data_IF_441294545977
#
_entry.id   IF_441294545977
#
_cell.length_a   1.000
_cell.length_b   1.000
_cell.length_c   1.000
_cell.angle_alpha   90.00
_cell.angle_beta   90.00
_cell.angle_gamma   90.00
#
_symmetry.space_group_name_H-M   'P 1'
#
loop_
_entity.id
_entity.type
_entity.pdbx_description
1 polymer ?
#
# COMPACT_ATOMS: atom_id res chain seq x y z
N UNK A 1 -6.95 5.74 -19.75
CA UNK A 1 -6.79 6.51 -19.93
C UNK A 1 -5.98 7.68 -19.43
N UNK A 2 -4.95 7.85 -18.26
CA UNK A 2 -4.09 8.78 -18.10
C UNK A 2 -2.57 8.37 -19.24
N UNK A 3 -2.46 6.88 -19.64
CA UNK A 3 -1.34 6.56 -20.13
C UNK A 3 -1.21 6.74 -21.74
N UNK A 4 -2.75 7.11 -22.16
CA UNK A 4 -2.87 7.44 -23.48
C UNK A 4 -2.77 9.58 -23.84
N UNK A 5 -2.86 10.11 -22.71
CA UNK A 5 -2.96 11.40 -22.74
C UNK A 5 -1.68 11.91 -22.41
N UNK A 6 -0.92 11.17 -21.81
CA UNK A 6 0.39 11.92 -21.00
C UNK A 6 1.35 10.70 -21.27
N UNK A 7 2.90 11.37 -20.93
CA UNK A 7 3.96 10.36 -21.01
C UNK A 7 4.30 9.63 -19.69
N UNK A 8 4.24 8.76 -19.67
CA UNK A 8 3.69 8.08 -18.34
C UNK A 8 5.36 6.61 -18.74
N UNK A 9 5.47 6.34 -17.53
CA UNK A 9 6.86 4.98 -17.45
C UNK A 9 5.80 3.91 -18.50
N UNK A 10 4.81 4.06 -18.54
CA UNK A 10 3.94 2.88 -19.61
C UNK A 10 4.30 3.36 -20.95
N UNK A 11 4.89 1.98 -21.67
CA UNK A 11 5.43 2.47 -23.12
C UNK A 11 4.06 2.72 -23.84
N UNK A 12 2.81 1.77 -23.58
CA UNK A 12 1.34 1.74 -24.38
C UNK A 12 0.69 1.49 -23.28
N UNK A 13 -0.80 1.60 -23.58
CA UNK A 13 -1.44 1.52 -22.94
C UNK A 13 -2.21 -0.03 -22.80
N UNK A 14 -1.51 -1.46 -23.48
CA UNK A 14 -2.04 -2.64 -23.16
C UNK A 14 -1.54 -3.12 -21.83
N UNK A 15 -2.38 -3.94 -21.50
CA UNK A 15 -2.17 -4.78 -20.44
C UNK A 15 -0.50 -4.98 -19.40
N UNK A 16 0.26 -5.70 -20.91
CA UNK A 16 1.30 -5.76 -20.96
C UNK A 16 2.26 -4.80 -20.72
N UNK A 17 2.08 -3.45 -21.21
CA UNK A 17 2.63 -2.23 -21.54
C UNK A 17 2.49 -1.80 -19.96
N UNK A 18 1.43 -1.95 -19.20
CA UNK A 18 0.65 -1.57 -17.74
C UNK A 18 2.15 -2.11 -16.86
N UNK A 19 1.83 -3.48 -17.05
CA UNK A 19 2.41 -4.52 -16.22
C UNK A 19 4.11 -4.37 -15.91
N UNK A 20 4.53 -3.71 -17.33
CA UNK A 20 5.88 -3.17 -17.52
C UNK A 20 6.46 -2.49 -16.74
N UNK A 21 5.46 -1.49 -16.60
CA UNK A 21 5.78 -0.19 -15.82
C UNK A 21 5.72 -0.67 -14.60
N UNK A 22 5.32 -1.43 -13.48
CA UNK A 22 4.54 -1.90 -12.34
C UNK A 22 5.76 -1.31 -11.29
N UNK A 23 6.84 -1.62 -11.69
CA UNK A 23 7.90 -0.89 -10.61
C UNK A 23 7.96 0.97 -10.36
N UNK A 24 7.47 1.37 -10.86
CA UNK A 24 7.03 2.67 -11.28
C UNK A 24 5.49 3.28 -10.77
N UNK A 25 4.79 2.23 -10.46
CA UNK A 25 3.35 2.55 -10.16
C UNK A 25 2.88 2.49 -8.28
N UNK A 26 2.05 3.38 -8.37
CA UNK A 26 1.74 3.14 -6.80
C UNK A 26 0.42 3.91 -7.08
N UNK A 27 -0.09 3.16 -6.30
CA UNK A 27 -2.01 3.37 -5.32
C UNK A 27 -1.86 3.22 -4.09
N UNK A 28 -2.87 4.57 -3.94
CA UNK A 28 -3.14 5.42 -2.42
C UNK A 28 -4.27 5.55 -2.51
N UNK A 29 -4.66 5.98 -1.08
CA UNK A 29 -6.07 5.92 -1.12
C UNK A 29 -6.37 6.38 0.62
N UNK A 30 -7.45 7.33 0.82
CA UNK A 30 -7.56 7.75 2.45
C UNK A 30 -9.17 7.21 2.47
N UNK A 31 -9.27 6.94 3.83
CA UNK A 31 -10.59 6.53 4.19
C UNK A 31 -11.24 5.41 3.19
N UNK A 32 -11.95 5.60 2.36
CA UNK A 32 -13.13 4.50 1.28
C UNK A 32 -12.06 4.08 0.07
N UNK A 33 -10.88 5.14 -0.12
CA UNK A 33 -9.50 5.05 -0.98
C UNK A 33 -8.75 4.19 -0.42
N UNK A 34 -8.56 4.40 0.90
CA UNK A 34 -8.07 3.29 1.79
C UNK A 34 -8.14 1.92 1.30
N UNK A 35 -9.58 1.56 1.34
CA UNK A 35 -10.60 0.18 0.76
C UNK A 35 -10.05 -0.22 -0.54
N UNK A 36 -10.57 1.04 -1.30
CA UNK A 36 -9.62 1.08 -2.94
C UNK A 36 -8.39 0.31 -3.09
N UNK A 37 -7.48 0.88 -2.18
CA UNK A 37 -6.08 0.50 -2.47
C UNK A 37 -6.22 -0.75 -2.04
N UNK A 38 -6.50 -1.50 -0.50
CA UNK A 38 -6.16 -2.59 -0.46
C UNK A 38 -6.82 -3.97 -1.27
N UNK A 39 -8.46 -2.93 -1.95
CA UNK A 39 -8.83 -4.07 -3.30
C UNK A 39 -7.88 -4.09 -4.52
N UNK A 40 -7.41 -2.91 -4.43
CA UNK A 40 -6.19 -3.12 -5.37
C UNK A 40 -4.76 -4.06 -5.47
N UNK A 41 -4.26 -3.77 -3.98
CA UNK A 41 -3.33 -4.72 -3.95
C UNK A 41 -3.92 -6.27 -3.40
N UNK A 42 -4.97 -6.42 -3.76
CA UNK A 42 -5.72 -7.97 -3.37
C UNK A 42 -6.09 -8.54 -5.33
N UNK A 43 -6.20 -7.56 -6.38
CA UNK A 43 -6.23 -8.15 -7.38
C UNK A 43 -5.03 -7.48 -8.63
N UNK A 44 -4.49 -6.30 -8.29
CA UNK A 44 -3.48 -5.75 -9.28
C UNK A 44 -1.81 -5.63 -8.89
N UNK A 45 -1.46 -6.33 -8.60
CA UNK A 45 -0.20 -6.60 -8.04
C UNK A 45 1.04 -7.07 -8.69
N UNK A 46 -0.10 -7.37 -10.23
CA UNK A 46 0.84 -7.54 -11.10
C UNK A 46 0.75 -6.16 -12.08
N UNK A 47 -0.13 -5.38 -11.45
CA UNK A 47 0.14 -3.43 -12.18
C UNK A 47 0.82 -2.34 -11.30
N UNK A 48 0.94 -2.82 -10.15
CA UNK A 48 1.30 -1.69 -8.83
C UNK A 48 2.23 -3.03 -8.13
N UNK A 49 3.33 -1.68 -8.23
CA UNK A 49 4.56 -2.48 -7.10
C UNK A 49 4.08 -1.81 -5.47
N UNK A 50 3.80 -0.28 -5.25
CA UNK A 50 3.22 0.20 -4.15
C UNK A 50 2.05 0.93 -4.08
N UNK A 51 1.32 0.05 -2.82
CA UNK A 51 0.60 0.79 -1.93
C UNK A 51 0.58 1.44 -1.10
N UNK A 52 -0.55 2.22 -0.64
CA UNK A 52 -0.20 3.55 0.24
C UNK A 52 -1.94 3.55 0.59
N UNK A 53 -2.34 2.94 1.46
CA UNK A 53 -3.68 3.08 2.35
C UNK A 53 -3.72 3.62 3.19
N UNK A 54 -4.09 4.31 3.53
CA UNK A 54 -4.39 5.69 4.93
C UNK A 54 -5.69 5.33 5.29
N UNK A 55 -5.67 4.76 7.07
CA UNK A 55 -6.98 5.16 7.77
C UNK A 55 -8.25 4.51 7.07
N UNK A 56 -8.01 3.36 6.65
CA UNK A 56 -9.04 2.45 6.57
C UNK A 56 -8.97 0.97 5.93
N UNK A 57 -9.44 -0.35 6.71
CA UNK A 57 -9.24 -1.51 6.74
C UNK A 57 -10.01 -2.07 6.03
N UNK A 58 -10.17 -3.21 5.43
CA UNK A 58 -11.03 -4.48 5.00
C UNK A 58 -10.89 -5.37 5.44
N UNK A 59 -9.92 -5.90 6.78
CA UNK A 59 -10.06 -7.25 7.41
C UNK A 59 -8.94 -7.11 8.50
N UNK A 60 -9.51 -7.93 9.07
CA UNK A 60 -8.50 -8.01 10.72
C UNK A 60 -7.61 -9.69 10.34
N UNK A 61 -7.93 -10.04 9.65
CA UNK A 61 -7.38 -11.55 9.11
C UNK A 61 -5.85 -11.80 7.90
N UNK A 62 -4.71 -11.82 8.79
CA UNK A 62 -3.04 -11.19 8.31
C UNK A 62 -3.53 -12.20 6.99
N UNK A 63 -3.35 -13.78 7.48
CA UNK A 63 -3.42 -14.90 6.76
C UNK A 63 -4.01 -14.83 5.05
N UNK A 64 -5.42 -14.49 5.30
CA UNK A 64 -6.01 -14.20 4.05
C UNK A 64 -5.10 -12.82 3.24
N UNK A 65 -4.83 -12.23 3.43
CA UNK A 65 -3.87 -11.24 2.79
C UNK A 65 -2.54 -11.65 2.44
N UNK A 66 -1.89 -12.28 3.26
CA UNK A 66 -0.92 -13.31 2.47
C UNK A 66 -1.09 -14.77 1.61
N UNK A 67 -1.99 -15.14 1.46
CA UNK A 67 -2.82 -15.47 0.59
C UNK A 67 -2.88 -14.97 -0.70
N UNK A 68 -3.34 -14.40 -0.50
CA UNK A 68 -3.54 -13.14 -2.09
C UNK A 68 -1.95 -12.78 -2.44
N UNK A 69 -0.85 -12.96 -1.81
CA UNK A 69 0.41 -12.70 -2.27
C UNK A 69 0.94 -13.59 -2.79
N UNK A 70 1.14 -15.06 -1.81
CA UNK A 70 1.11 -16.05 -2.56
C UNK A 70 0.41 -16.96 -4.00
N UNK A 71 -0.85 -16.47 -4.15
CA UNK A 71 -1.67 -16.75 -5.50
C UNK A 71 -1.16 -16.07 -6.56
N UNK A 72 -0.54 -14.97 -6.26
CA UNK A 72 0.00 -14.05 -7.52
C UNK A 72 1.31 -14.47 -7.64
N UNK A 73 2.34 -15.32 -7.25
CA UNK A 73 3.34 -15.49 -7.24
C UNK A 73 4.22 -14.72 -7.42
N UNK A 74 4.40 -13.81 -6.41
CA UNK A 74 5.14 -12.28 -6.58
C UNK A 74 5.49 -12.88 -4.77
N UNK A 75 6.58 -12.47 -4.26
CA UNK A 75 7.39 -12.58 -3.16
C UNK A 75 7.08 -11.03 -2.09
N UNK A 76 8.12 -11.39 -1.40
CA UNK A 76 8.10 -10.16 -0.57
C UNK A 76 8.87 -8.74 -0.56
N UNK A 77 9.70 -8.97 -1.13
CA UNK A 77 10.41 -8.14 -2.03
C UNK A 77 9.98 -7.27 -3.40
N UNK A 78 8.82 -7.78 -3.87
CA UNK A 78 8.56 -7.78 -5.01
C UNK A 78 7.33 -6.30 -4.81
N UNK A 79 7.42 -5.98 -3.74
CA UNK A 79 5.96 -5.35 -3.38
C UNK A 79 6.05 -4.32 -2.00
N UNK A 80 6.01 -3.20 -1.99
CA UNK A 80 5.93 -2.44 -0.46
C UNK A 80 4.43 -1.90 -0.04
N UNK A 81 4.13 -1.66 1.07
CA UNK A 81 2.73 -1.14 1.48
C UNK A 81 3.47 -0.04 2.40
N UNK A 82 3.52 1.38 2.20
CA UNK A 82 3.37 2.39 3.19
C UNK A 82 2.07 2.74 3.57
N UNK A 83 1.58 2.66 4.82
CA UNK A 83 0.39 2.50 5.55
C UNK A 83 0.34 3.60 6.41
N UNK A 84 -0.80 4.61 6.79
CA UNK A 84 -0.72 5.47 7.37
C UNK A 84 -2.15 5.83 8.05
N UNK A 85 -2.42 6.13 9.61
CA UNK A 85 -3.13 7.09 10.38
C UNK A 85 -2.95 7.94 10.96
N UNK A 86 -4.11 8.47 11.46
CA UNK A 86 -3.49 9.40 12.86
C UNK A 86 -4.03 8.61 13.98
N UNK A 87 -3.36 8.95 15.47
CA UNK A 87 -3.95 8.27 16.74
C UNK A 87 -4.93 8.59 16.89
N UNK A 88 -5.49 9.93 16.55
CA UNK A 88 -7.22 10.72 16.98
C UNK A 88 -8.08 10.08 15.96
N UNK A 89 -7.56 9.56 15.08
CA UNK A 89 -8.31 8.99 13.69
C UNK A 89 -9.14 7.73 14.01
N UNK A 90 -11.02 8.27 14.44
CA UNK A 90 -11.88 6.96 14.48
C UNK A 90 -11.45 5.29 13.68
N UNK A 91 -10.70 5.93 12.67
CA UNK A 91 -10.30 4.41 11.87
C UNK A 91 -9.06 3.51 12.16
N UNK A 92 -8.77 4.63 13.10
CA UNK A 92 -6.89 4.09 13.61
C UNK A 92 -7.10 2.51 14.18
N UNK A 93 -7.65 2.10 15.19
CA UNK A 93 -8.19 0.83 15.99
C UNK A 93 -8.27 -0.17 15.02
N UNK A 94 -9.21 -0.09 13.88
CA UNK A 94 -9.62 -0.94 12.77
C UNK A 94 -8.21 -0.86 11.90
N UNK A 95 -7.89 0.25 11.41
CA UNK A 95 -6.76 0.03 10.64
C UNK A 95 -5.19 -0.81 11.10
N UNK A 96 -5.24 -0.40 12.47
CA UNK A 96 -3.94 -0.94 13.08
C UNK A 96 -3.77 -2.40 13.63
N UNK A 97 -5.23 -2.57 14.02
CA UNK A 97 -5.59 -4.42 13.69
C UNK A 97 -5.13 -4.99 12.67
N UNK A 98 -5.26 -4.64 11.32
CA UNK A 98 -5.16 -5.38 10.02
C UNK A 98 -3.62 -4.87 10.06
N UNK A 99 -2.70 -4.11 9.75
CA UNK A 99 -1.67 -4.23 10.02
C UNK A 99 -0.64 -4.95 11.04
N UNK A 100 -0.92 -5.18 12.10
CA UNK A 100 -0.55 -5.78 13.25
C UNK A 100 -0.51 -7.27 13.00
N UNK A 101 -1.90 -7.62 11.91
CA UNK A 101 -2.32 -9.27 11.94
C UNK A 101 -1.60 -9.52 10.83
N UNK A 102 -1.29 -9.10 9.73
CA UNK A 102 -0.26 -8.91 8.48
C UNK A 102 0.90 -8.76 9.16
N UNK A 103 1.50 -7.95 10.18
CA UNK A 103 2.59 -8.41 10.62
C UNK A 103 3.29 -9.75 11.26
N UNK A 104 2.02 -9.84 12.10
CA UNK A 104 1.87 -11.58 13.03
C UNK A 104 2.07 -12.77 11.97
N UNK A 105 1.59 -12.49 10.60
CA UNK A 105 2.05 -13.77 9.79
C UNK A 105 3.25 -14.24 9.87
N UNK A 106 3.79 -15.56 9.99
CA UNK A 106 4.86 -15.86 10.12
C UNK A 106 5.75 -16.49 9.00
N UNK A 107 5.09 -16.70 8.13
CA UNK A 107 5.80 -16.70 7.18
C UNK A 107 6.59 -15.83 6.14
N UNK A 108 6.93 -14.89 6.51
CA UNK A 108 7.15 -14.25 5.60
C UNK A 108 7.28 -13.10 4.80
N UNK A 109 5.84 -13.65 4.40
CA UNK A 109 5.68 -12.64 3.26
C UNK A 109 4.83 -11.50 3.53
N UNK A 110 4.87 -11.16 4.95
CA UNK A 110 4.76 -9.31 5.29
C UNK A 110 6.33 -9.37 6.22
N UNK A 111 7.36 -8.51 5.92
CA UNK A 111 7.95 -7.62 6.97
C UNK A 111 8.40 -6.50 7.21
N UNK A 112 7.98 -6.16 8.36
CA UNK A 112 7.55 -5.05 9.10
C UNK A 112 9.04 -4.33 8.96
N UNK A 113 9.13 -3.30 8.73
CA UNK A 113 10.08 -2.32 8.81
C UNK A 113 10.13 -1.25 8.31
N UNK A 114 11.28 -0.23 8.58
CA UNK A 114 11.59 0.78 8.03
C UNK A 114 12.30 1.37 6.96
N UNK A 115 12.96 0.10 6.52
CA UNK A 115 14.25 -0.08 5.30
C UNK A 115 13.36 -0.99 4.37
N UNK A 116 12.88 -0.70 3.00
CA UNK A 116 12.69 -1.71 1.93
C UNK A 116 13.60 -2.46 1.38
N UNK A 117 14.88 -2.13 2.31
CA UNK A 117 15.45 -3.51 1.90
C UNK A 117 15.33 -4.88 2.55
N UNK A 118 15.24 -4.20 3.60
CA UNK A 118 14.66 -5.31 4.87
C UNK A 118 13.08 -5.90 4.90
N UNK A 119 12.02 -4.93 4.60
CA UNK A 119 10.60 -5.05 4.78
C UNK A 119 9.92 -4.41 3.32
N UNK A 120 9.15 -4.41 3.46
CA UNK A 120 7.53 -4.24 2.71
C UNK A 120 6.24 -4.11 3.36
N UNK A 121 6.78 -3.72 4.54
CA UNK A 121 5.34 -2.80 5.28
C UNK A 121 5.32 -1.91 5.96
N UNK A 122 5.22 -0.60 6.17
CA UNK A 122 5.58 0.07 7.13
C UNK A 122 4.17 0.51 7.40
N UNK A 123 4.07 1.26 8.67
CA UNK A 123 2.79 1.52 9.18
C UNK A 123 3.50 3.36 9.79
N UNK A 124 3.13 4.38 9.65
CA UNK A 124 3.37 5.63 10.40
C UNK A 124 2.05 5.70 11.24
N UNK A 125 2.15 5.75 12.47
CA UNK A 125 1.33 6.53 13.73
C UNK A 125 1.53 7.82 13.55
N UNK A 126 0.49 8.49 13.13
CA UNK A 126 0.66 10.23 13.06
C UNK A 126 -0.04 10.47 14.54
N UNK A 127 1.11 11.15 15.78
CA UNK A 127 0.43 11.31 17.24
C UNK A 127 -0.11 12.42 16.51
N UNK A 128 -1.97 12.58 17.48
CA UNK A 128 -2.83 13.51 16.84
C UNK A 128 -3.68 13.70 15.68
N UNK A 129 -2.91 12.89 14.75
CA UNK A 129 -3.69 13.05 13.72
C UNK A 129 -5.43 12.59 13.07
N UNK A 130 -6.21 13.10 13.07
CA UNK A 130 -7.36 12.84 13.13
C UNK A 130 -8.21 12.59 11.34
N UNK A 131 -9.39 12.33 11.56
CA UNK A 131 -9.92 11.56 10.16
C UNK A 131 -9.71 12.78 9.05
N UNK A 132 -9.39 13.52 8.99
CA UNK A 132 -9.00 14.58 7.69
C UNK A 132 -8.34 14.63 6.90
N UNK A 133 -8.59 15.75 5.16
CA UNK A 133 -8.18 15.60 4.38
C UNK A 133 -7.08 16.22 4.09
N UNK A 134 -6.69 17.43 5.46
CA UNK A 134 -5.22 17.59 5.78
C UNK A 134 -4.33 16.64 6.05
N UNK A 135 -4.19 15.50 6.79
CA UNK A 135 -3.87 14.50 7.37
C UNK A 135 -3.43 13.40 6.12
N UNK A 136 -4.45 13.09 5.12
CA UNK A 136 -4.42 12.36 4.06
C UNK A 136 -3.50 12.75 3.05
N UNK A 137 -3.27 14.68 2.88
CA UNK A 137 -2.38 15.15 1.79
C UNK A 137 -0.60 14.81 2.73
N UNK A 138 -0.60 14.89 4.20
CA UNK A 138 0.73 14.59 4.78
C UNK A 138 1.02 13.24 4.53
N UNK A 139 -0.06 12.17 4.63
CA UNK A 139 0.88 10.42 4.32
C UNK A 139 1.11 10.45 3.51
N UNK A 140 0.14 10.95 2.12
CA UNK A 140 0.71 10.45 0.85
C UNK A 140 2.13 11.25 0.07
N UNK A 141 2.13 12.60 0.69
CA UNK A 141 3.44 13.23 0.05
C UNK A 141 4.08 12.67 1.50
N UNK A 142 4.73 12.28 2.87
CA UNK A 142 5.43 11.33 3.28
C UNK A 142 5.65 10.08 2.66
N UNK A 143 4.62 9.60 2.29
CA UNK A 143 4.66 8.06 1.78
C UNK A 143 5.25 8.23 0.16
N UNK A 144 5.10 9.20 -0.44
CA UNK A 144 5.67 9.14 -1.42
C UNK A 144 6.92 9.51 -1.51
N UNK A 145 7.49 10.41 -1.08
CA UNK A 145 8.98 10.87 -0.30
C UNK A 145 10.09 9.83 -0.44
N UNK A 146 9.07 8.94 0.91
CA UNK A 146 10.00 7.37 0.92
C UNK A 146 9.87 6.87 0.20
N UNK A 147 9.15 6.47 -1.09
CA UNK A 147 8.90 5.28 -2.15
C UNK A 147 10.08 6.23 -3.02
N UNK A 148 10.39 7.50 -3.21
CA UNK A 148 10.92 8.15 -4.26
C UNK A 148 12.53 8.65 -3.73
N UNK A 149 12.47 8.26 -2.95
CA UNK A 149 14.49 8.45 -2.23
C UNK A 149 15.36 6.90 -2.51
N UNK A 150 15.09 6.29 -3.75
CA UNK A 150 15.82 5.41 -3.87
C UNK A 150 16.05 5.84 -5.41
#
# INVERSE_FOLDING_TARGET
>A
MVESTYSTYAENTAREGLQASRDHRAFCGFSMGSVATWRTFQHCLDEFRYFMPSSGSITSDGESMASVVKDSGYEWNDFFIYAASGTEDFAHSSFKSQIEAMASVSDGTFRYGDDEKDSNLYFLEQAGGTHSGEYAMEYFYNGLCWIWQQ
#
